data_IF_132537492001
#
_entry.id   IF_132537492001
#
_cell.length_a   1.000
_cell.length_b   1.000
_cell.length_c   1.000
_cell.angle_alpha   90.00
_cell.angle_beta   90.00
_cell.angle_gamma   90.00
#
_symmetry.space_group_name_H-M   'P 1'
#
loop_
_entity.id
_entity.type
_entity.pdbx_description
1 polymer ?
#
# COMPACT_ATOMS: atom_id res chain seq x y z
N UNK A 1 -8.78 15.34 12.61
CA UNK A 1 -9.40 14.02 12.25
C UNK A 1 -10.25 14.77 11.11
N UNK A 2 -10.52 14.00 9.77
CA UNK A 2 -11.05 14.03 8.97
C UNK A 2 -12.41 13.41 9.26
N UNK A 3 -13.37 14.38 9.67
CA UNK A 3 -14.89 13.16 10.08
C UNK A 3 -15.01 12.43 9.15
N UNK A 4 -15.90 11.63 9.34
CA UNK A 4 -16.28 10.14 8.43
C UNK A 4 -17.16 10.86 7.27
N UNK A 5 -18.24 11.52 7.60
CA UNK A 5 -19.21 12.10 6.75
C UNK A 5 -18.73 13.37 5.92
N UNK A 6 -17.23 13.12 5.75
CA UNK A 6 -16.76 13.92 4.62
C UNK A 6 -16.60 12.99 3.37
N UNK A 7 -15.94 11.99 3.88
CA UNK A 7 -16.04 10.55 2.88
C UNK A 7 -17.15 10.26 2.39
N UNK A 8 -18.23 10.16 3.08
CA UNK A 8 -19.78 10.08 2.54
C UNK A 8 -20.48 11.17 1.73
N UNK A 9 -20.10 12.23 1.93
CA UNK A 9 -20.08 13.84 0.57
C UNK A 9 -19.59 13.42 -0.52
N UNK A 10 -18.00 13.68 0.13
CA UNK A 10 -17.49 12.70 -1.24
C UNK A 10 -17.29 11.92 -2.30
N UNK A 11 -18.28 11.14 -1.48
CA UNK A 11 -18.81 9.41 -2.10
C UNK A 11 -20.24 10.24 -2.90
N UNK A 12 -20.36 10.81 -2.74
CA UNK A 12 -22.05 11.31 -3.06
C UNK A 12 -21.73 12.51 -4.29
N UNK A 13 -20.86 13.61 -4.05
CA UNK A 13 -20.26 14.01 -5.23
C UNK A 13 -19.97 13.61 -6.08
N UNK A 14 -19.30 12.51 -6.29
CA UNK A 14 -18.77 11.86 -7.68
C UNK A 14 -19.83 11.31 -8.86
N UNK A 15 -20.05 12.17 -9.59
CA UNK A 15 -20.99 11.59 -10.50
C UNK A 15 -20.46 10.34 -11.27
N UNK A 16 -18.98 9.60 -11.06
CA UNK A 16 -18.28 9.10 -11.24
C UNK A 16 -18.72 7.31 -10.53
N UNK A 17 -19.27 7.80 -9.08
CA UNK A 17 -19.81 6.69 -8.25
C UNK A 17 -20.87 5.68 -9.01
N UNK A 18 -21.69 6.80 -9.08
CA UNK A 18 -23.10 6.13 -10.14
C UNK A 18 -22.97 6.00 -11.08
N UNK A 19 -21.97 6.46 -12.17
CA UNK A 19 -22.16 5.57 -13.50
C UNK A 19 -21.13 4.61 -13.66
N UNK A 20 -20.44 4.38 -12.71
CA UNK A 20 -19.22 3.52 -12.56
C UNK A 20 -20.08 2.11 -11.79
N UNK A 21 -20.33 2.33 -10.61
CA UNK A 21 -20.08 1.34 -9.48
C UNK A 21 -22.05 0.99 -9.42
N UNK A 22 -22.53 1.89 -9.56
CA UNK A 22 -24.25 1.66 -9.22
C UNK A 22 -24.80 1.09 -11.01
N UNK A 23 -24.37 1.73 -11.97
CA UNK A 23 -24.57 1.51 -13.72
C UNK A 23 -24.21 0.77 -14.00
N UNK A 24 -22.61 0.20 -13.65
CA UNK A 24 -21.87 -0.95 -14.71
C UNK A 24 -21.41 -1.67 -13.84
N UNK A 25 -21.75 -1.71 -12.72
CA UNK A 25 -21.26 -2.82 -11.45
C UNK A 25 -20.37 -3.17 -11.38
N UNK A 26 -18.94 -2.36 -11.29
CA UNK A 26 -18.02 -2.62 -11.42
C UNK A 26 -17.37 -3.23 -9.76
N UNK A 27 -16.48 -4.55 -9.68
CA UNK A 27 -16.31 -5.21 -8.48
C UNK A 27 -15.62 -4.58 -7.93
N UNK A 28 -15.64 -3.18 -8.01
CA UNK A 28 -14.03 -2.85 -7.15
C UNK A 28 -14.58 -2.66 -6.05
N UNK A 29 -15.63 -1.82 -5.72
CA UNK A 29 -15.88 -1.78 -4.11
C UNK A 29 -15.79 -2.88 -3.41
N UNK A 30 -16.74 -4.16 -3.86
CA UNK A 30 -16.61 -5.64 -3.16
C UNK A 30 -15.24 -5.96 -3.20
N UNK A 31 -13.97 -5.84 -4.24
CA UNK A 31 -12.85 -5.90 -3.93
C UNK A 31 -12.04 -5.35 -2.88
N UNK A 32 -12.41 -4.04 -2.76
CA UNK A 32 -11.70 -2.97 -1.83
C UNK A 32 -12.43 -3.45 -0.21
N UNK A 33 -13.48 -3.86 -0.16
CA UNK A 33 -14.20 -4.18 1.29
C UNK A 33 -13.47 -5.70 1.41
N UNK A 34 -13.16 -6.47 0.86
CA UNK A 34 -12.65 -7.70 1.20
C UNK A 34 -11.24 -7.49 1.53
N UNK A 35 -10.54 -6.87 0.65
CA UNK A 35 -9.16 -5.81 0.92
C UNK A 35 -9.17 -5.45 2.13
N UNK A 36 -10.14 -4.47 2.57
CA UNK A 36 -9.79 -3.85 3.97
C UNK A 36 -10.49 -5.02 5.01
N UNK A 37 -11.33 -5.55 4.99
CA UNK A 37 -11.69 -6.96 5.88
C UNK A 37 -10.25 -7.62 6.32
N UNK A 38 -9.18 -7.82 5.15
CA UNK A 38 -7.46 -8.86 5.17
C UNK A 38 -7.00 -7.85 6.17
N UNK A 39 -6.84 -6.47 5.95
CA UNK A 39 -6.15 -5.70 6.15
C UNK A 39 -6.34 -5.86 8.23
N UNK A 40 -7.84 -5.67 8.25
CA UNK A 40 -8.09 -5.64 9.71
C UNK A 40 -7.69 -6.62 10.48
N UNK A 41 -7.84 -8.17 9.65
CA UNK A 41 -7.24 -9.33 10.17
C UNK A 41 -6.04 -9.20 10.11
N UNK A 42 -5.39 -8.44 9.68
CA UNK A 42 -3.33 -8.29 9.59
C UNK A 42 -3.36 -7.41 11.04
N UNK A 43 -3.89 -7.09 11.43
CA UNK A 43 -3.95 -5.79 12.54
C UNK A 43 -4.16 -6.70 13.75
N UNK A 44 -5.22 -7.23 13.78
CA UNK A 44 -5.21 -8.30 14.92
C UNK A 44 -4.23 -9.54 14.80
N UNK A 45 -3.28 -9.56 14.04
CA UNK A 45 -2.30 -10.63 14.81
C UNK A 45 -3.01 -12.03 13.82
N UNK A 46 -4.52 -11.97 12.97
CA UNK A 46 -4.73 -13.22 11.97
C UNK A 46 -4.37 -13.56 10.59
N UNK A 47 -2.82 -13.70 10.93
CA UNK A 47 -2.41 -13.07 9.29
C UNK A 47 -2.93 -14.41 8.33
N UNK A 48 -3.13 -15.68 8.61
CA UNK A 48 -3.43 -17.28 7.75
C UNK A 48 -4.79 -16.48 7.17
N UNK A 49 -6.31 -16.30 7.44
CA UNK A 49 -7.24 -15.61 7.30
C UNK A 49 -7.59 -14.22 6.72
N UNK A 50 -6.34 -13.66 7.08
CA UNK A 50 -5.86 -11.89 5.87
C UNK A 50 -5.27 -12.49 4.71
N UNK A 51 -4.59 -13.58 4.57
CA UNK A 51 -3.71 -14.02 3.62
C UNK A 51 -4.95 -14.62 2.83
N UNK A 52 -5.80 -15.62 3.41
CA UNK A 52 -6.89 -15.92 2.48
C UNK A 52 -8.40 -14.71 1.94
N UNK A 53 -8.70 -14.17 2.91
CA UNK A 53 -9.06 -12.96 2.04
C UNK A 53 -8.56 -12.06 1.30
N UNK A 54 -7.09 -11.36 1.48
CA UNK A 54 -6.14 -11.04 -0.01
C UNK A 54 -6.47 -11.76 -0.84
N UNK A 55 -6.30 -13.49 -1.04
CA UNK A 55 -6.62 -13.87 -1.96
C UNK A 55 -7.91 -13.87 -2.47
N UNK A 56 -9.18 -13.56 -1.82
CA UNK A 56 -10.25 -14.03 -2.37
C UNK A 56 -10.34 -12.26 -2.95
N UNK A 57 -9.37 -11.41 -2.46
CA UNK A 57 -9.95 -10.04 -3.08
C UNK A 57 -9.32 -10.01 -4.39
N UNK A 58 -8.15 -10.66 -4.34
CA UNK A 58 -7.59 -11.20 -5.56
C UNK A 58 -7.87 -11.70 -7.10
N UNK A 59 -9.13 -12.57 -6.33
CA UNK A 59 -9.86 -13.39 -7.33
C UNK A 59 -11.18 -12.52 -7.39
N UNK A 60 -11.57 -11.16 -6.94
CA UNK A 60 -12.89 -10.55 -7.53
C UNK A 60 -12.01 -9.78 -8.33
N UNK A 61 -11.04 -9.11 -8.09
CA UNK A 61 -10.21 -7.93 -9.32
C UNK A 61 -8.92 -7.73 -9.14
N UNK A 62 -8.22 -8.17 -10.19
CA UNK A 62 -6.54 -8.04 -10.07
C UNK A 62 -5.76 -6.98 -9.56
N UNK A 63 -6.51 -5.98 -9.69
CA UNK A 63 -5.78 -4.56 -9.11
C UNK A 63 -5.57 -4.91 -7.82
N UNK A 64 -5.84 -5.67 -7.15
CA UNK A 64 -5.75 -6.13 -5.68
C UNK A 64 -4.19 -6.53 -5.43
N UNK A 65 -3.64 -7.21 -6.67
CA UNK A 65 -1.98 -7.57 -6.51
C UNK A 65 -1.17 -6.39 -6.66
N UNK A 66 -1.59 -5.09 -7.02
CA UNK A 66 -0.61 -4.10 -6.60
C UNK A 66 -0.19 -3.74 -4.83
N UNK A 67 -1.24 -4.44 -4.03
CA UNK A 67 -0.68 -4.52 -2.36
C UNK A 67 0.07 -5.61 -1.89
N UNK A 68 0.68 -6.51 -3.46
CA UNK A 68 1.05 -8.10 -2.88
C UNK A 68 2.52 -7.67 -2.41
N UNK A 69 3.38 -6.48 -3.21
CA UNK A 69 4.61 -6.40 -3.16
C UNK A 69 4.78 -5.90 -1.14
N UNK A 70 3.71 -4.83 -0.79
CA UNK A 70 3.55 -4.28 0.31
C UNK A 70 3.44 -5.80 1.75
N UNK A 71 2.19 -6.80 0.86
CA UNK A 71 2.07 -7.38 2.16
C UNK A 71 3.49 -8.59 2.30
N UNK A 72 3.73 -8.88 1.31
CA UNK A 72 5.36 -9.71 0.97
C UNK A 72 5.90 -9.13 2.03
N UNK A 73 6.53 -8.01 1.61
CA UNK A 73 7.27 -6.96 3.11
C UNK A 73 7.01 -7.63 4.41
N UNK A 74 5.42 -6.98 4.42
CA UNK A 74 5.27 -7.38 6.24
C UNK A 74 5.04 -8.73 6.60
N UNK A 75 5.19 -10.13 5.62
CA UNK A 75 4.95 -11.40 6.25
C UNK A 75 6.50 -11.86 6.47
N UNK A 76 7.44 -11.27 5.54
CA UNK A 76 9.02 -11.39 5.47
C UNK A 76 9.10 -10.62 6.87
N UNK A 77 9.00 -9.42 7.34
CA UNK A 77 9.43 -8.97 8.33
C UNK A 77 8.90 -9.47 9.58
N UNK A 78 7.45 -10.07 9.55
CA UNK A 78 7.13 -10.80 10.93
C UNK A 78 7.06 -12.10 10.69
N UNK A 79 7.46 -13.04 9.99
CA UNK A 79 7.66 -14.39 10.32
C UNK A 79 9.37 -15.10 9.44
N UNK A 80 9.68 -14.17 8.64
CA UNK A 80 10.70 -14.97 8.11
C UNK A 80 10.36 -15.40 7.05
N UNK A 81 11.89 -16.03 6.17
CA UNK A 81 11.23 -16.55 4.46
C UNK A 81 10.43 -18.13 5.11
N UNK A 82 10.67 -18.96 6.01
CA UNK A 82 10.29 -19.93 6.17
C UNK A 82 8.71 -19.63 6.70
N UNK A 83 8.79 -19.25 7.42
CA UNK A 83 7.11 -18.86 8.05
C UNK A 83 6.55 -17.93 7.63
N UNK A 84 6.69 -17.54 6.15
CA UNK A 84 6.04 -16.59 4.80
C UNK A 84 5.58 -17.43 3.69
N UNK A 85 6.70 -19.13 3.53
CA UNK A 85 6.04 -19.84 2.58
C UNK A 85 4.55 -20.25 2.98
N UNK A 86 3.95 -21.11 3.73
CA UNK A 86 3.14 -21.57 4.24
C UNK A 86 1.48 -20.30 4.00
N UNK A 87 1.98 -18.93 4.36
CA UNK A 87 1.14 -18.34 4.46
C UNK A 87 0.84 -17.48 2.50
N UNK A 88 2.13 -17.83 1.75
CA UNK A 88 2.21 -17.76 0.16
C UNK A 88 0.89 -18.97 0.01
N UNK A 89 1.68 -20.22 0.66
CA UNK A 89 0.57 -21.73 0.12
C UNK A 89 -1.05 -21.45 0.20
N UNK A 90 -1.20 -20.87 1.20
CA UNK A 90 -2.76 -20.39 1.71
C UNK A 90 -3.33 -19.13 0.28
N UNK A 91 -2.58 -18.71 0.09
CA UNK A 91 -3.13 -17.15 -1.12
C UNK A 91 -3.23 -18.08 -2.41
N UNK A 92 -1.82 -19.09 -2.80
CA UNK A 92 -1.75 -19.37 -4.15
C UNK A 92 -2.56 -20.88 -4.02
N UNK A 93 -3.35 -21.64 -3.44
CA UNK A 93 -4.05 -22.90 -3.53
C UNK A 93 -5.66 -22.03 -3.59
N UNK A 94 -5.67 -21.30 -2.64
CA UNK A 94 -7.49 -20.36 -3.41
C UNK A 94 -6.94 -19.96 -4.64
N UNK A 95 -6.11 -19.51 -5.04
CA UNK A 95 -6.22 -19.63 -6.45
C UNK A 95 -6.46 -20.74 -7.33
N UNK A 96 -5.84 -22.17 -7.63
CA UNK A 96 -6.06 -23.11 -7.96
C UNK A 96 -7.29 -23.47 -7.57
N UNK A 97 -7.76 -23.67 -6.49
CA UNK A 97 -9.07 -24.16 -6.68
C UNK A 97 -10.24 -23.47 -6.95
N UNK A 98 -9.87 -21.75 -6.96
CA UNK A 98 -11.08 -21.17 -7.82
C UNK A 98 -10.55 -21.36 -9.22
N UNK A 99 -9.58 -21.37 -9.87
CA UNK A 99 -9.49 -21.70 -11.15
C UNK A 99 -9.51 -23.47 -11.51
N UNK A 100 -9.14 -23.99 -11.20
CA UNK A 100 -9.13 -25.33 -11.26
C UNK A 100 -10.56 -25.85 -12.11
N UNK A 101 -11.65 -25.17 -11.82
CA UNK A 101 -12.43 -26.19 -13.52
C UNK A 101 -12.14 -25.27 -14.48
N UNK A 102 -11.15 -23.88 -14.81
CA UNK A 102 -10.54 -23.75 -16.11
C UNK A 102 -9.27 -24.06 -16.32
N UNK A 103 -8.84 -24.36 -15.44
CA UNK A 103 -7.33 -25.03 -15.68
C UNK A 103 -7.49 -26.58 -16.35
N UNK A 104 -8.68 -27.54 -16.01
CA UNK A 104 -9.32 -28.81 -16.40
C UNK A 104 -9.50 -28.23 -17.82
N UNK A 105 -9.98 -27.77 -18.06
CA UNK A 105 -10.58 -27.33 -19.85
C UNK A 105 -9.77 -26.76 -20.68
N UNK A 106 -9.19 -25.87 -20.55
CA UNK A 106 -8.38 -25.13 -21.08
C UNK A 106 -6.76 -24.23 -20.01
N UNK A 107 -5.73 -24.62 -19.57
CA UNK A 107 -5.08 -24.33 -18.59
C UNK A 107 -4.29 -23.08 -19.42
N UNK A 108 -3.92 -22.65 -20.55
CA UNK A 108 -3.40 -22.30 -21.41
C UNK A 108 -3.90 -20.69 -21.89
N UNK A 109 -5.43 -21.35 -22.57
CA UNK A 109 -6.20 -20.09 -22.52
C UNK A 109 -6.95 -19.66 -21.12
N UNK A 110 -7.49 -20.05 -19.98
CA UNK A 110 -7.04 -19.58 -18.77
C UNK A 110 -5.74 -18.63 -18.36
N UNK A 111 -4.53 -18.98 -18.39
CA UNK A 111 -3.52 -18.51 -17.80
C UNK A 111 -3.33 -16.77 -18.76
N UNK A 112 -3.67 -17.05 -20.08
CA UNK A 112 -3.49 -15.97 -20.53
C UNK A 112 -4.43 -15.00 -20.84
N UNK A 113 -5.79 -15.56 -21.12
CA UNK A 113 -6.61 -14.96 -20.44
C UNK A 113 -7.18 -14.16 -19.08
N UNK A 114 -6.84 -14.54 -17.94
CA UNK A 114 -6.70 -13.75 -16.29
C UNK A 114 -5.55 -12.95 -16.71
N UNK A 115 -4.42 -12.88 -17.00
CA UNK A 115 -3.44 -12.08 -17.31
C UNK A 115 -3.19 -11.34 -18.44
N UNK A 116 -4.09 -10.77 -19.03
CA UNK A 116 -3.55 -9.90 -20.14
C UNK A 116 -3.00 -9.06 -20.30
N UNK A 117 -1.71 -9.31 -20.22
CA UNK A 117 -0.06 -8.35 -20.06
C UNK A 117 -0.49 -8.16 -21.82
N UNK A 118 -0.76 -8.34 -22.89
CA UNK A 118 -1.04 -8.25 -24.20
C UNK A 118 -1.65 -6.61 -23.92
N UNK A 119 -2.43 -5.96 -23.07
CA UNK A 119 -3.85 -5.28 -22.99
C UNK A 119 -2.70 -4.13 -22.81
N UNK A 120 -2.93 -2.69 -24.23
CA UNK A 120 -2.56 -1.54 -24.28
C UNK A 120 -3.63 -0.40 -23.65
N UNK A 121 -3.14 0.67 -22.75
CA UNK A 121 -4.15 1.90 -22.60
C UNK A 121 -4.88 2.41 -24.18
N UNK A 122 -5.66 2.97 -23.84
CA UNK A 122 -6.34 3.45 -24.74
C UNK A 122 -6.04 5.09 -24.75
N UNK A 123 -5.43 6.25 -25.49
CA UNK A 123 -5.33 7.10 -25.48
C UNK A 123 -6.00 8.33 -25.26
N UNK A 124 -7.56 7.83 -25.98
CA UNK A 124 -8.48 8.51 -25.68
C UNK A 124 -9.39 8.07 -24.19
N UNK A 125 -8.68 7.01 -23.38
CA UNK A 125 -9.18 7.05 -22.17
C UNK A 125 -7.78 7.18 -20.73
N UNK A 126 -7.14 7.78 -21.48
CA UNK A 126 -6.01 8.45 -20.42
C UNK A 126 -6.85 9.51 -19.49
N UNK A 127 -6.18 8.97 -18.12
CA UNK A 127 -7.17 10.30 -16.98
C UNK A 127 -5.39 11.23 -16.84
N UNK A 128 -4.20 10.45 -16.84
CA UNK A 128 -3.52 10.99 -15.84
C UNK A 128 -2.41 11.38 -17.71
N UNK A 129 -2.62 10.81 -18.59
CA UNK A 129 -1.29 11.12 -19.27
C UNK A 129 -1.33 12.06 -20.75
N UNK A 130 -2.92 12.61 -20.37
CA UNK A 130 -3.33 14.05 -21.34
C UNK A 130 -2.43 15.03 -22.04
N UNK A 131 -1.41 14.94 -21.21
CA UNK A 131 -0.59 16.02 -21.47
C UNK A 131 0.86 15.47 -22.59
N UNK A 132 0.90 14.07 -22.68
CA UNK A 132 2.00 13.31 -23.55
C UNK A 132 1.00 13.27 -24.72
N UNK A 133 1.93 13.46 -26.33
CA UNK A 133 1.47 12.89 -27.40
C UNK A 133 0.94 11.79 -27.70
N UNK A 134 0.04 11.54 -28.44
CA UNK A 134 -0.26 9.95 -28.58
C UNK A 134 0.55 9.26 -28.98
N UNK A 135 1.76 9.79 -29.86
CA UNK A 135 2.67 8.96 -30.05
C UNK A 135 3.86 8.37 -29.05
N UNK A 136 3.79 8.94 -28.09
CA UNK A 136 4.68 9.40 -27.32
C UNK A 136 3.76 8.03 -26.28
N UNK A 137 2.66 8.21 -25.95
CA UNK A 137 2.06 7.45 -24.64
C UNK A 137 2.09 5.94 -25.51
N UNK A 138 1.62 5.67 -26.59
CA UNK A 138 1.84 4.44 -27.60
C UNK A 138 2.78 3.65 -27.46
N UNK A 139 3.85 4.64 -27.13
CA UNK A 139 5.41 3.87 -27.47
C UNK A 139 5.26 2.66 -26.02
N UNK A 140 6.24 1.95 -26.68
CA UNK A 140 6.70 0.29 -26.06
C UNK A 140 7.48 0.88 -24.61
N UNK A 141 8.58 1.80 -25.40
CA UNK A 141 9.69 2.36 -24.71
C UNK A 141 9.11 2.97 -23.49
N UNK A 142 7.96 3.94 -23.75
CA UNK A 142 7.45 4.68 -22.10
C UNK A 142 6.62 3.58 -21.37
N UNK A 143 6.26 2.63 -21.85
CA UNK A 143 5.07 1.38 -21.09
C UNK A 143 6.44 0.88 -20.06
N UNK A 144 7.45 0.62 -20.75
CA UNK A 144 8.63 -0.21 -20.14
C UNK A 144 8.92 0.60 -18.92
N UNK A 145 9.58 2.42 -19.23
CA UNK A 145 10.34 3.19 -18.21
C UNK A 145 9.32 3.13 -17.62
N UNK A 146 7.66 3.41 -17.36
CA UNK A 146 6.72 3.37 -16.73
C UNK A 146 6.78 2.41 -15.30
N UNK A 147 7.37 1.09 -15.74
CA UNK A 147 7.33 -0.02 -14.87
C UNK A 147 8.28 0.05 -14.28
N UNK A 148 9.09 0.10 -14.98
CA UNK A 148 10.69 0.05 -14.24
C UNK A 148 10.70 1.59 -13.02
N UNK A 149 10.29 2.61 -13.54
CA UNK A 149 10.05 3.99 -12.35
C UNK A 149 9.45 3.19 -11.54
N UNK A 150 7.87 2.61 -11.59
CA UNK A 150 7.11 2.11 -11.17
C UNK A 150 7.76 0.96 -9.94
N UNK A 151 8.91 -0.40 -10.46
CA UNK A 151 9.84 -0.88 -9.72
C UNK A 151 11.01 -0.44 -8.51
N UNK A 152 11.24 0.82 -9.06
CA UNK A 152 12.41 1.34 -8.83
C UNK A 152 12.23 2.30 -7.35
N UNK A 153 11.14 2.89 -7.82
CA UNK A 153 10.43 3.43 -6.56
C UNK A 153 10.05 2.83 -5.49
N UNK A 154 9.29 1.26 -5.33
CA UNK A 154 9.30 0.46 -4.32
C UNK A 154 10.47 0.13 -3.85
N UNK A 155 11.60 -0.23 -4.87
CA UNK A 155 12.67 -0.90 -4.71
C UNK A 155 13.07 0.32 -3.25
N UNK A 156 13.12 1.90 -3.68
CA UNK A 156 13.43 2.70 -2.75
C UNK A 156 13.10 3.39 -1.40
N UNK A 157 11.39 3.24 -1.69
CA UNK A 157 11.02 2.82 -0.52
C UNK A 157 11.32 1.29 0.79
N UNK A 158 11.20 0.47 -0.27
CA UNK A 158 11.79 -1.10 0.49
C UNK A 158 13.08 -0.66 1.34
N UNK A 159 14.54 -0.28 0.63
CA UNK A 159 15.72 -0.04 1.09
C UNK A 159 15.69 1.01 2.04
N UNK A 160 15.16 2.28 1.52
CA UNK A 160 15.30 3.48 2.61
C UNK A 160 14.44 3.94 3.41
N UNK A 161 12.83 3.62 3.46
CA UNK A 161 12.35 3.93 4.08
C UNK A 161 12.03 2.75 4.85
N UNK A 162 11.04 1.78 4.84
CA UNK A 162 10.40 0.52 5.37
C UNK A 162 11.55 -0.13 6.15
N UNK A 163 12.58 -0.13 5.36
CA UNK A 163 14.20 -1.24 6.18
C UNK A 163 14.55 -0.58 7.14
N UNK A 164 14.07 -0.09 8.05
CA UNK A 164 14.61 1.09 9.08
C UNK A 164 15.60 0.58 9.85
N UNK A 165 16.17 -1.10 9.98
CA UNK A 165 17.39 -1.46 10.22
C UNK A 165 18.78 -1.12 9.62
N UNK A 166 19.77 -1.19 10.26
CA UNK A 166 21.20 -1.39 9.93
C UNK A 166 21.69 -2.43 9.57
N UNK A 167 20.53 -3.14 9.07
CA UNK A 167 21.30 -4.67 8.41
C UNK A 167 20.88 -4.48 7.37
N UNK A 168 21.59 -5.64 6.34
CA UNK A 168 20.93 -5.91 4.88
C UNK A 168 19.61 -6.49 4.96
N UNK A 169 18.97 -5.94 3.78
CA UNK A 169 17.28 -6.67 3.34
C UNK A 169 17.44 -8.10 3.77
N UNK A 170 18.60 -8.67 3.51
CA UNK A 170 18.71 -10.54 3.29
C UNK A 170 18.43 -10.94 4.68
N UNK A 171 18.81 -9.85 5.77
CA UNK A 171 18.52 -9.96 7.32
C UNK A 171 16.79 -10.62 7.50
N UNK A 172 15.75 -9.65 6.64
CA UNK A 172 14.70 -10.53 6.13
C UNK A 172 14.30 -11.37 6.11
N UNK A 173 15.28 -12.12 5.21
CA UNK A 173 15.03 -13.71 5.53
C UNK A 173 15.12 -14.27 6.23
N UNK A 174 15.91 -13.97 6.83
CA UNK A 174 16.20 -14.86 8.64
C UNK A 174 15.18 -14.65 9.04
N UNK A 175 15.07 -16.05 10.13
CA UNK A 175 14.42 -15.96 11.27
C UNK A 175 14.04 -14.97 12.09
N UNK A 176 13.34 -14.00 12.48
CA UNK A 176 13.02 -12.94 13.70
C UNK A 176 13.81 -13.33 14.71
N UNK A 177 13.89 -14.67 15.17
CA UNK A 177 14.64 -14.70 16.13
C UNK A 177 15.85 -14.44 16.70
N UNK A 178 16.33 -14.70 15.22
CA UNK A 178 17.88 -14.62 14.96
C UNK A 178 18.28 -13.21 14.57
N UNK A 179 17.59 -12.11 14.59
CA UNK A 179 17.80 -10.74 14.15
C UNK A 179 18.52 -10.53 15.37
N UNK A 180 19.46 -9.44 15.37
CA UNK A 180 20.46 -8.21 16.02
C UNK A 180 19.18 -7.72 16.90
N UNK A 181 17.99 -6.89 16.18
CA UNK A 181 17.10 -6.16 16.36
C UNK A 181 15.35 -5.89 16.00
N UNK A 182 14.70 -6.88 17.34
CA UNK A 182 13.69 -7.66 17.10
C UNK A 182 12.76 -6.24 16.76
N UNK A 183 12.15 -6.07 15.66
CA UNK A 183 11.21 -5.43 15.22
C UNK A 183 10.01 -5.47 16.48
N UNK A 184 9.96 -4.02 16.39
CA UNK A 184 8.49 -4.58 17.81
C UNK A 184 7.19 -4.83 16.40
N UNK A 185 6.09 -5.39 17.36
CA UNK A 185 5.00 -5.70 17.05
C UNK A 185 4.19 -4.16 16.11
N UNK A 186 3.85 -4.48 15.14
CA UNK A 186 2.78 -3.60 13.99
C UNK A 186 1.88 -3.03 15.05
N UNK A 187 2.12 -2.46 16.06
CA UNK A 187 0.23 -2.33 16.56
C UNK A 187 0.00 -1.15 16.40
N UNK A 188 -1.03 -1.30 16.04
CA UNK A 188 -2.40 0.65 15.53
C UNK A 188 -1.57 1.57 15.52
N UNK A 189 -1.33 1.69 16.97
CA UNK A 189 -1.08 3.33 17.86
C UNK A 189 0.25 3.76 16.74
N UNK A 190 1.12 2.73 16.32
CA UNK A 190 2.39 3.47 15.50
C UNK A 190 2.13 3.40 14.28
N UNK A 191 1.12 3.06 13.69
CA UNK A 191 0.65 3.10 12.18
C UNK A 191 -0.06 4.43 12.12
N UNK A 192 -1.26 4.43 12.92
CA UNK A 192 -2.37 6.01 12.75
C UNK A 192 -1.74 7.00 13.84
N UNK A 193 -0.92 7.10 14.74
CA UNK A 193 -0.17 7.89 15.75
C UNK A 193 0.82 8.17 15.74
N UNK A 194 1.99 7.85 14.30
CA UNK A 194 3.73 8.90 14.92
C UNK A 194 3.19 9.95 13.95
N UNK A 195 2.09 10.51 13.47
CA UNK A 195 1.69 12.21 12.51
C UNK A 195 1.23 12.66 13.99
N UNK A 196 2.02 13.70 14.29
CA UNK A 196 1.72 14.87 15.42
C UNK A 196 1.59 15.35 14.39
N UNK A 197 0.77 15.92 13.86
CA UNK A 197 -0.03 17.23 13.12
C UNK A 197 -1.17 17.23 12.85
N UNK A 198 -1.76 17.88 13.58
CA UNK A 198 -2.95 18.79 13.70
C UNK A 198 -3.30 19.87 12.92
N UNK A 199 -1.86 20.55 12.91
CA UNK A 199 -1.67 21.49 11.69
C UNK A 199 -2.08 21.13 10.08
N UNK A 200 -2.26 19.89 9.77
CA UNK A 200 -2.22 19.45 8.24
C UNK A 200 -3.75 18.93 7.56
N UNK A 201 -4.37 19.56 8.39
CA UNK A 201 -5.98 18.93 7.73
C UNK A 201 -6.59 19.54 6.66
N UNK A 202 -6.08 20.81 6.05
CA UNK A 202 -7.02 21.48 5.13
C UNK A 202 -6.60 21.12 3.88
N UNK A 203 -4.93 21.30 3.35
CA UNK A 203 -4.23 20.66 2.47
C UNK A 203 -5.12 19.08 1.97
N UNK A 204 -4.83 18.15 2.62
CA UNK A 204 -4.87 16.73 2.73
C UNK A 204 -6.43 16.56 1.97
N UNK A 205 -7.25 17.67 2.70
CA UNK A 205 -8.28 17.29 1.61
C UNK A 205 -9.02 18.12 0.92
N UNK A 206 -7.90 19.14 0.53
CA UNK A 206 -7.72 19.74 -0.63
C UNK A 206 -7.16 19.07 -1.86
N UNK A 207 -5.93 18.47 -1.38
CA UNK A 207 -5.59 17.62 -2.11
C UNK A 207 -6.42 16.26 -2.92
N UNK A 208 -6.99 15.53 -1.59
CA UNK A 208 -8.25 15.02 -2.37
C UNK A 208 -9.10 15.14 -3.13
N UNK A 209 -9.41 16.48 -2.76
CA UNK A 209 -10.61 16.85 -3.48
C UNK A 209 -10.43 17.22 -5.03
N UNK A 210 -8.94 17.68 -5.27
CA UNK A 210 -8.40 17.93 -6.42
C UNK A 210 -7.92 16.75 -7.38
N UNK A 211 -7.59 15.80 -6.62
CA UNK A 211 -7.83 14.43 -7.22
C UNK A 211 -8.56 13.70 -7.69
N UNK A 212 -9.66 13.92 -6.64
CA UNK A 212 -11.43 13.48 -7.39
C UNK A 212 -11.96 14.45 -8.88
N UNK A 213 -11.75 15.63 -8.28
CA UNK A 213 -12.09 16.82 -9.30
C UNK A 213 -11.49 16.43 -10.96
N UNK A 214 -10.12 15.78 -10.77
CA UNK A 214 -9.73 15.48 -11.84
C UNK A 214 -9.73 14.19 -12.33
N UNK A 215 -10.32 13.46 -11.47
CA UNK A 215 -10.83 11.91 -12.06
C UNK A 215 -12.39 12.26 -12.94
N UNK A 216 -12.90 13.32 -11.82
CA UNK A 216 -14.29 13.52 -12.42
C UNK A 216 -14.48 14.74 -13.98
N UNK A 217 -13.15 14.91 -14.54
CA UNK A 217 -12.80 15.84 -15.80
C UNK A 217 -13.04 14.63 -16.59
N UNK A 218 -13.93 14.55 -17.98
CA UNK A 218 -13.99 13.71 -19.26
C UNK A 218 -14.34 15.09 -20.13
N UNK A 219 -13.48 14.70 -21.03
CA UNK A 219 -12.35 14.01 -21.39
C UNK A 219 -11.45 14.68 -20.75
N UNK A 220 -9.95 13.92 -20.39
CA UNK A 220 -9.48 14.32 -19.57
C UNK A 220 -8.45 15.95 -20.09
N UNK A 221 -7.97 17.27 -19.49
CA UNK A 221 -7.05 17.82 -20.44
C UNK A 221 -6.22 17.73 -19.48
N UNK A 222 -4.36 18.73 -20.34
CA UNK A 222 -3.34 18.72 -19.98
C UNK A 222 -3.18 19.38 -18.44
N UNK A 223 -4.24 20.22 -18.07
CA UNK A 223 -4.55 20.62 -16.82
C UNK A 223 -4.98 19.91 -15.72
N UNK A 224 -5.87 19.28 -16.05
CA UNK A 224 -6.39 17.92 -14.83
C UNK A 224 -5.09 16.68 -15.02
N UNK A 225 -4.45 16.44 -16.00
CA UNK A 225 -3.49 15.64 -15.97
C UNK A 225 -2.30 16.03 -15.52
N UNK A 226 -1.82 17.20 -15.26
CA UNK A 226 -0.65 17.93 -14.74
C UNK A 226 -0.70 18.05 -13.27
N UNK A 227 -2.22 18.77 -12.91
CA UNK A 227 -2.50 18.60 -11.35
C UNK A 227 -2.80 17.05 -10.41
N UNK A 228 -3.02 16.07 -11.64
CA UNK A 228 -3.33 14.50 -10.85
C UNK A 228 -1.80 14.18 -10.51
N UNK A 229 -0.52 14.52 -11.91
CA UNK A 229 0.67 14.38 -11.20
C UNK A 229 1.04 15.08 -9.75
N UNK A 230 0.86 16.49 -10.23
CA UNK A 230 1.14 17.33 -8.82
C UNK A 230 0.69 16.41 -7.38
N UNK A 231 -0.41 15.99 -7.84
CA UNK A 231 -1.02 15.85 -6.29
C UNK A 231 -0.27 14.12 -5.74
N UNK A 232 0.01 13.53 -6.73
CA UNK A 232 0.89 11.89 -6.11
C UNK A 232 2.20 12.51 -6.11
N UNK A 233 2.46 13.44 -6.31
CA UNK A 233 4.50 13.88 -6.09
C UNK A 233 4.19 14.28 -4.89
N UNK A 234 3.02 15.08 -4.79
CA UNK A 234 3.17 15.80 -3.00
C UNK A 234 2.80 14.20 -1.77
N UNK A 235 1.61 13.68 -2.89
CA UNK A 235 1.73 12.29 -1.85
C UNK A 235 2.67 11.49 -1.21
N UNK A 236 3.48 11.23 -2.47
CA UNK A 236 4.45 10.56 -2.35
C UNK A 236 6.18 11.45 -1.45
N UNK A 237 6.02 12.63 -2.16
CA UNK A 237 7.14 13.18 -1.03
C UNK A 237 6.34 13.44 0.65
N UNK A 238 5.31 13.19 0.93
CA UNK A 238 4.85 13.06 1.99
C UNK A 238 4.78 11.55 2.83
N UNK A 239 5.02 10.91 2.30
CA UNK A 239 5.08 9.56 1.86
C UNK A 239 6.53 9.68 2.72
N UNK A 240 7.66 9.60 2.12
CA UNK A 240 9.09 9.67 2.36
C UNK A 240 9.29 10.59 3.50
N UNK A 241 8.97 11.99 3.47
CA UNK A 241 9.46 12.80 4.93
C UNK A 241 8.44 12.81 6.10
N UNK A 242 6.67 12.17 5.76
CA UNK A 242 5.94 12.89 6.69
C UNK A 242 5.68 11.55 7.91
N UNK A 243 7.03 10.58 7.62
CA UNK A 243 7.02 9.39 8.88
C UNK A 243 8.70 9.17 9.30
N UNK A 244 8.98 10.56 9.76
CA UNK A 244 10.70 10.27 10.59
C UNK A 244 9.99 10.25 11.89
N UNK A 245 11.02 9.45 12.84
CA UNK A 245 10.41 9.79 13.83
C UNK A 245 11.08 10.74 14.91
N UNK A 246 10.59 11.25 15.60
CA UNK A 246 10.51 12.23 16.44
C UNK A 246 12.69 11.95 17.02
N UNK A 247 13.46 12.81 17.56
CA UNK A 247 14.03 12.26 18.20
C UNK A 247 13.92 11.92 19.72
N UNK A 248 14.41 10.43 20.66
CA UNK A 248 13.67 10.40 21.62
C UNK A 248 14.37 11.51 22.68
N UNK A 249 13.55 12.26 23.40
CA UNK A 249 13.69 13.16 24.66
C UNK A 249 14.79 12.52 24.78
N UNK A 250 16.22 13.03 24.97
CA UNK A 250 17.66 13.01 25.61
C UNK A 250 16.88 13.51 27.38
N UNK A 251 16.90 12.14 27.72
CA UNK A 251 16.67 11.44 29.11
C UNK A 251 18.32 11.83 29.80
N UNK A 252 18.51 13.13 30.61
CA UNK A 252 19.58 13.12 31.40
C UNK A 252 20.02 12.36 31.90
N UNK A 253 21.27 12.17 32.55
CA UNK A 253 21.66 10.50 33.24
C UNK A 253 21.16 10.69 34.57
N UNK A 254 20.90 10.14 35.27
CA UNK A 254 20.31 10.08 36.61
C UNK A 254 21.27 10.25 37.34
N UNK A 255 20.69 11.66 38.45
CA UNK A 255 21.92 12.36 39.44
C UNK A 255 22.35 11.19 40.28
N UNK A 256 23.31 11.25 40.08
CA UNK A 256 24.61 9.98 41.15
C UNK A 256 23.36 10.32 43.01
N UNK A 257 23.19 9.17 43.24
CA UNK A 257 22.61 9.11 44.36
C UNK A 257 23.62 9.49 45.63
N UNK A 258 23.12 10.39 46.20
CA UNK A 258 24.64 10.54 47.47
C UNK A 258 24.81 9.70 48.17
N UNK A 259 25.95 8.58 48.70
CA UNK A 259 26.07 7.24 49.21
C UNK A 259 25.65 7.20 50.35
N UNK A 260 24.91 6.36 50.86
CA UNK A 260 24.12 6.14 52.40
C UNK A 260 25.22 6.31 53.37
N UNK A 261 24.93 6.96 54.32
CA UNK A 261 25.67 7.15 55.58
C UNK A 261 25.13 5.52 56.29
N UNK A 262 26.49 5.27 56.34
CA UNK A 262 26.91 4.06 57.54
C UNK A 262 26.36 4.54 58.72
N UNK A 263 25.03 4.21 59.48
CA UNK A 263 24.68 3.93 60.95
C UNK A 263 25.45 2.91 61.07
N UNK A 264 27.37 2.81 61.99
CA UNK A 264 27.75 1.73 62.69
C UNK A 264 28.41 3.29 64.03
N UNK A 265 28.27 2.89 64.73
CA UNK A 265 28.80 3.03 66.23
C UNK A 265 27.84 3.92 67.11
N UNK A 266 27.71 3.07 67.80
CA UNK A 266 27.50 3.01 69.83
C UNK A 266 26.08 4.10 70.43
#
# INVERSE_FOLDING_TARGET
>A
KVPPYVFFFMCCASYRIHSIFVLRLFNDPVAMAILFLAINLFLEERWSWGCLLFSLAVSVKMNILLFAPGLLFLLLQRFGLLGCIPKLCICALLQVVLGLPFLLVNPLGYLTRSFDLGRQFQFKWTVNWRLLPEEVFQSRAFHVALLLAHLAGLGLFALHRWHRSKESILALLKDPAERKHPTPPLTTNNILWEGGQQAFLPHRVLLLGVIELCWNTYPSTVCSSLCLHICHGLVLLQLWYGTAPTPAPHTPPPSRKPPALSKKAQ
#
